data_IF_229730958272
#
_entry.id   IF_229730958272
#
_cell.length_a   1.000
_cell.length_b   1.000
_cell.length_c   1.000
_cell.angle_alpha   90.00
_cell.angle_beta   90.00
_cell.angle_gamma   90.00
#
_symmetry.space_group_name_H-M   'P 1'
#
loop_
_entity.id
_entity.type
_entity.pdbx_description
1 polymer ?
#
# COMPACT_ATOMS: atom_id res chain seq x y z
N UNK A 1 8.89 8.47 -12.16
CA UNK A 1 10.18 7.54 -11.72
C UNK A 1 10.95 8.04 -12.51
N UNK A 2 12.12 8.03 -12.01
CA UNK A 2 13.45 8.68 -12.89
C UNK A 2 14.26 7.48 -13.42
N UNK A 3 13.77 6.42 -13.11
CA UNK A 3 14.38 5.61 -13.72
C UNK A 3 13.80 4.79 -15.09
N UNK A 4 11.93 5.40 -15.05
CA UNK A 4 11.32 4.92 -16.35
C UNK A 4 11.00 3.13 -15.43
N UNK A 5 11.17 2.72 -14.65
CA UNK A 5 10.27 1.95 -13.79
C UNK A 5 10.47 1.95 -12.12
N UNK A 6 9.70 1.21 -11.75
CA UNK A 6 9.34 0.86 -10.05
C UNK A 6 10.35 -0.24 -9.36
N UNK A 7 11.14 -0.33 -8.82
CA UNK A 7 11.94 -1.26 -8.00
C UNK A 7 10.64 -2.08 -7.25
N UNK A 8 10.37 -3.63 -7.42
CA UNK A 8 9.11 -4.05 -6.39
C UNK A 8 9.73 -5.54 -6.15
N UNK A 9 9.44 -6.20 -5.19
CA UNK A 9 10.34 -7.16 -4.82
C UNK A 9 8.53 -7.67 -3.44
N UNK A 10 8.56 -9.11 -4.52
CA UNK A 10 7.44 -10.16 -3.88
C UNK A 10 8.28 -10.18 -2.76
N UNK A 11 7.59 -10.95 -1.36
CA UNK A 11 8.15 -11.29 -0.04
C UNK A 11 7.29 -11.97 0.63
N UNK A 12 5.86 -12.46 0.04
CA UNK A 12 5.05 -13.35 0.71
C UNK A 12 4.22 -13.13 -0.28
N UNK A 13 3.57 -14.42 -0.41
CA UNK A 13 2.21 -15.04 -1.18
C UNK A 13 1.08 -15.71 -0.41
N UNK A 14 -0.38 -15.93 -1.08
CA UNK A 14 -1.05 -16.82 -0.29
C UNK A 14 -0.98 -17.06 0.79
N UNK A 15 -1.18 -15.66 1.67
CA UNK A 15 -1.28 -15.39 3.39
C UNK A 15 -3.01 -15.72 3.71
N UNK A 16 -3.35 -14.91 4.54
CA UNK A 16 -4.66 -14.33 5.02
C UNK A 16 -4.68 -13.67 6.20
N UNK A 17 -5.69 -12.77 6.86
CA UNK A 17 -6.36 -12.21 7.81
C UNK A 17 -7.57 -12.84 8.02
N UNK A 18 -7.47 -13.24 9.33
CA UNK A 18 -8.50 -13.52 10.00
C UNK A 18 -9.59 -12.31 10.49
N UNK A 19 -11.02 -12.07 10.26
CA UNK A 19 -11.82 -11.71 10.22
C UNK A 19 -13.17 -11.90 10.66
N UNK A 20 -13.65 -11.96 11.93
CA UNK A 20 -14.95 -12.39 12.30
C UNK A 20 -15.36 -13.67 11.91
N UNK A 21 -14.10 -15.00 12.18
CA UNK A 21 -14.06 -16.12 11.76
C UNK A 21 -14.11 -16.55 10.03
N UNK A 22 -14.10 -15.62 9.53
CA UNK A 22 -13.46 -15.78 7.86
C UNK A 22 -12.06 -15.29 7.71
N UNK A 23 -11.57 -15.89 6.78
CA UNK A 23 -10.04 -15.86 6.23
C UNK A 23 -10.22 -15.06 5.03
N UNK A 24 -9.52 -13.68 5.32
CA UNK A 24 -9.48 -12.65 3.94
C UNK A 24 -8.13 -13.41 3.54
N UNK A 25 -8.26 -13.56 1.97
CA UNK A 25 -7.04 -14.34 1.27
C UNK A 25 -6.01 -12.87 1.07
N UNK A 26 -4.92 -12.80 1.59
CA UNK A 26 -3.56 -11.67 1.01
C UNK A 26 -3.15 -12.69 -0.08
N UNK A 27 -3.41 -12.11 -1.26
CA UNK A 27 -2.97 -12.45 -2.75
C UNK A 27 -0.91 -12.08 -2.90
N UNK A 28 -0.89 -11.32 -2.44
CA UNK A 28 0.92 -10.50 -2.03
C UNK A 28 0.64 -9.66 -1.36
N UNK A 29 2.34 -9.98 -0.83
CA UNK A 29 2.82 -8.74 -0.13
C UNK A 29 3.83 -8.42 -0.94
N UNK A 30 4.44 -6.73 -0.83
CA UNK A 30 5.60 -6.50 -2.17
C UNK A 30 6.08 -5.79 -0.91
N UNK A 31 7.46 -5.46 -1.34
CA UNK A 31 7.94 -4.20 -0.88
C UNK A 31 8.67 -3.44 -2.41
N UNK A 32 8.50 -1.83 -1.89
CA UNK A 32 8.84 -1.60 -3.46
C UNK A 32 9.35 0.48 -3.62
N UNK A 33 9.73 0.88 -4.17
CA UNK A 33 10.20 2.25 -4.01
C UNK A 33 8.96 2.90 -3.63
N UNK A 34 8.55 4.28 -3.21
CA UNK A 34 7.30 5.18 -2.96
C UNK A 34 8.65 6.70 -4.73
N UNK A 35 7.38 6.70 -5.24
CA UNK A 35 7.76 8.09 -6.40
C UNK A 35 8.01 9.22 -5.86
N UNK A 36 9.00 9.55 -6.54
CA UNK A 36 9.22 11.12 -6.23
C UNK A 36 7.47 12.12 -6.87
N UNK A 37 7.34 13.25 -6.39
CA UNK A 37 6.09 13.65 -6.16
C UNK A 37 6.66 14.79 -7.33
N UNK A 38 4.94 15.00 -7.67
CA UNK A 38 4.63 15.86 -8.67
C UNK A 38 4.41 17.64 -8.07
N UNK A 39 5.25 18.26 -8.39
CA UNK A 39 4.96 19.28 -7.54
C UNK A 39 4.45 20.82 -8.25
N UNK A 40 4.95 20.05 -9.98
CA UNK A 40 4.43 21.77 -10.98
C UNK A 40 4.36 21.31 -12.54
N UNK A 41 3.43 21.63 -12.91
CA UNK A 41 3.79 21.23 -14.64
C UNK A 41 3.33 22.46 -15.47
N UNK A 42 4.35 22.62 -16.34
CA UNK A 42 4.01 23.84 -17.06
C UNK A 42 4.30 23.78 -19.12
N UNK A 43 3.40 23.69 -19.59
CA UNK A 43 3.18 23.28 -20.77
C UNK A 43 3.88 21.73 -21.76
N UNK A 44 5.39 21.49 -21.53
CA UNK A 44 5.57 20.12 -21.81
C UNK A 44 7.03 20.05 -20.79
N UNK A 45 6.82 20.71 -19.36
CA UNK A 45 7.50 20.17 -18.66
C UNK A 45 7.24 19.87 -17.18
N UNK A 46 7.12 18.50 -16.49
CA UNK A 46 6.43 18.16 -15.25
C UNK A 46 7.98 18.28 -14.12
N UNK A 47 7.38 18.80 -13.34
CA UNK A 47 8.70 19.16 -12.13
C UNK A 47 8.23 18.27 -11.20
N UNK A 48 9.03 17.58 -10.76
CA UNK A 48 9.10 16.70 -9.15
C UNK A 48 10.26 16.61 -8.19
N UNK A 49 9.72 16.67 -7.28
CA UNK A 49 10.49 16.19 -5.84
C UNK A 49 11.01 15.34 -5.18
N UNK A 50 12.16 15.44 -5.18
CA UNK A 50 12.71 13.76 -4.96
C UNK A 50 12.98 13.50 -3.71
N UNK A 51 12.08 13.99 -2.72
CA UNK A 51 12.29 13.85 -0.93
C UNK A 51 11.29 12.44 -0.78
N UNK A 52 10.84 12.36 -1.28
CA UNK A 52 9.71 10.71 -1.25
C UNK A 52 10.89 9.56 -2.54
N UNK A 53 11.45 9.62 -3.13
CA UNK A 53 11.89 9.21 -4.07
C UNK A 53 12.69 7.93 -3.23
N UNK A 54 12.31 6.47 -3.50
CA UNK A 54 13.43 5.25 -2.94
C UNK A 54 12.85 5.17 -1.82
N UNK A 55 12.05 5.83 -0.44
CA UNK A 55 11.16 5.90 0.48
C UNK A 55 10.64 4.19 0.32
N UNK A 56 10.91 3.48 1.68
CA UNK A 56 10.05 2.17 1.16
C UNK A 56 8.97 2.00 1.76
N UNK A 57 8.26 1.30 0.98
CA UNK A 57 6.75 0.87 0.64
C UNK A 57 6.43 -0.38 0.96
N UNK A 58 5.39 -0.86 1.48
CA UNK A 58 5.03 -2.05 1.95
C UNK A 58 3.42 -2.29 1.27
N UNK A 59 3.27 -2.95 -0.05
CA UNK A 59 2.12 -3.06 -0.52
C UNK A 59 1.36 -4.17 -0.01
N UNK A 60 0.11 -4.10 0.41
CA UNK A 60 -0.25 -5.69 0.34
C UNK A 60 -1.90 -5.84 -0.48
N UNK A 61 -2.05 -6.91 -0.67
CA UNK A 61 -2.82 -7.06 -2.26
C UNK A 61 -4.30 -7.88 -1.33
N UNK A 62 -5.14 -8.05 -1.23
CA UNK A 62 -6.06 -8.67 -0.55
C UNK A 62 -6.99 -9.19 -1.57
N UNK A 63 -7.76 -10.91 -1.69
CA UNK A 63 -7.89 -11.63 -2.57
C UNK A 63 -9.72 -10.93 -2.63
N UNK A 64 -10.39 -10.63 -3.79
CA UNK A 64 -12.30 -10.06 -3.79
C UNK A 64 -13.11 -11.16 -3.02
N UNK A 65 -12.64 -11.18 -1.88
CA UNK A 65 -13.67 -12.46 -0.93
C UNK A 65 -14.56 -11.51 0.16
N UNK A 66 -14.02 -10.07 0.34
CA UNK A 66 -14.51 -9.42 0.92
C UNK A 66 -16.35 -8.69 0.35
N UNK A 67 -17.21 -9.30 1.12
CA UNK A 67 -18.93 -9.19 0.33
C UNK A 67 -19.95 -8.13 0.91
N UNK A 68 -19.40 -6.82 1.57
CA UNK A 68 -20.02 -6.33 2.17
C UNK A 68 -19.22 -5.23 2.80
N UNK A 69 -19.61 -4.03 3.10
CA UNK A 69 -18.61 -2.77 3.55
C UNK A 69 -18.09 -2.95 4.95
N UNK A 70 -18.91 -3.55 5.49
CA UNK A 70 -18.60 -3.78 7.09
C UNK A 70 -17.10 -5.04 7.24
N UNK A 71 -17.14 -5.84 6.08
CA UNK A 71 -16.19 -6.62 5.77
C UNK A 71 -14.77 -5.72 5.73
N UNK A 72 -14.87 -4.69 4.79
CA UNK A 72 -13.78 -3.89 3.94
C UNK A 72 -13.47 -3.25 5.23
N UNK A 73 -13.95 -2.52 5.88
CA UNK A 73 -13.52 -1.80 7.32
C UNK A 73 -12.43 -2.33 8.11
N UNK A 74 -13.75 -3.76 8.68
CA UNK A 74 -12.53 -4.20 9.41
C UNK A 74 -11.59 -5.25 9.25
N UNK A 75 -11.38 -5.59 7.60
CA UNK A 75 -10.28 -5.87 7.11
C UNK A 75 -9.01 -4.66 7.26
N UNK A 76 -9.72 -3.97 6.86
CA UNK A 76 -8.54 -2.23 6.08
C UNK A 76 -7.88 -2.16 7.85
N UNK A 77 -8.82 -1.80 8.45
CA UNK A 77 -8.81 -1.67 10.06
C UNK A 77 -7.51 -2.55 11.24
N UNK A 78 -7.92 -3.86 10.16
CA UNK A 78 -6.74 -4.96 10.92
C UNK A 78 -5.98 -5.20 10.87
N UNK A 79 -5.69 -4.64 9.22
CA UNK A 79 -4.02 -4.53 8.33
C UNK A 79 -3.52 -3.41 8.62
N UNK A 80 -4.15 -2.09 9.30
CA UNK A 80 -3.57 -0.84 9.76
C UNK A 80 -3.14 -1.27 11.47
N UNK A 81 -3.78 -1.90 12.05
CA UNK A 81 -3.67 -2.51 13.23
C UNK A 81 -1.96 -3.54 13.60
N UNK A 82 -2.13 -4.24 12.29
CA UNK A 82 -0.90 -5.16 12.22
C UNK A 82 0.22 -4.41 11.67
N UNK A 83 0.00 -3.61 10.83
CA UNK A 83 0.86 -2.67 10.68
C UNK A 83 1.48 -1.37 11.84
N UNK A 84 0.78 -1.42 12.69
CA UNK A 84 1.44 -0.47 14.04
C UNK A 84 1.61 -1.24 14.55
N UNK A 85 1.83 -2.82 14.93
CA UNK A 85 2.11 -3.35 15.72
C UNK A 85 3.57 -3.55 15.65
N UNK A 86 4.06 -3.57 14.19
CA UNK A 86 5.46 -3.66 13.68
C UNK A 86 6.12 -3.00 14.51
N UNK A 87 5.74 -1.60 14.52
CA UNK A 87 6.53 -0.11 15.52
C UNK A 87 8.08 0.31 14.39
N UNK A 88 7.84 -0.14 12.85
CA UNK A 88 8.81 0.19 11.78
C UNK A 88 7.61 1.04 10.78
N UNK A 89 6.90 1.19 11.00
CA UNK A 89 5.77 2.08 9.79
C UNK A 89 5.89 3.48 10.20
N UNK A 90 5.94 4.68 9.48
CA UNK A 90 5.90 6.28 9.43
C UNK A 90 4.60 6.24 9.44
N UNK A 91 4.56 7.44 10.93
CA UNK A 91 3.30 8.32 10.97
C UNK A 91 3.09 9.34 10.36
N UNK A 92 1.73 9.99 10.18
CA UNK A 92 1.38 11.28 9.51
C UNK A 92 0.78 11.29 8.62
N UNK A 93 0.23 12.88 7.84
CA UNK A 93 -0.26 12.57 6.50
C UNK A 93 0.32 12.42 5.46
N UNK A 94 -0.36 11.55 4.67
CA UNK A 94 0.33 10.47 3.15
C UNK A 94 1.38 9.56 3.64
N UNK A 95 0.73 9.04 4.95
CA UNK A 95 1.70 7.93 5.08
C UNK A 95 1.29 6.72 4.48
N UNK A 96 -0.09 6.82 4.46
CA UNK A 96 -0.76 5.71 4.02
C UNK A 96 -1.81 5.69 2.85
N UNK A 97 -1.84 4.85 1.99
CA UNK A 97 -3.05 4.74 0.49
C UNK A 97 -3.66 3.79 0.97
N UNK A 98 -4.90 3.92 0.83
CA UNK A 98 -5.72 2.96 0.55
C UNK A 98 -7.09 2.84 -0.55
N UNK A 99 -6.16 1.99 -1.85
CA UNK A 99 -7.45 1.64 -2.54
C UNK A 99 -8.44 0.52 -2.60
N UNK A 100 -9.43 0.69 -2.87
CA UNK A 100 -10.68 -0.32 -2.94
C UNK A 100 -11.11 -0.53 -4.65
N UNK A 101 -11.30 -1.89 -4.50
CA UNK A 101 -12.03 -2.34 -5.67
C UNK A 101 -13.55 -3.30 -5.43
N UNK A 102 -14.63 -2.95 -6.03
CA UNK A 102 -15.71 -3.53 -5.53
C UNK A 102 -16.25 -3.24 -7.43
#
# INVERSE_FOLDING_TARGET
MPCGFQRTLIIGTDGYIPINGKKIGVATICIEEDAARKIREEKNTVYYRVDRLGIPLVEIVTLPEMENPEEILKTAHRIGMLLRATGKVKRGLGTIRQDINV
#
